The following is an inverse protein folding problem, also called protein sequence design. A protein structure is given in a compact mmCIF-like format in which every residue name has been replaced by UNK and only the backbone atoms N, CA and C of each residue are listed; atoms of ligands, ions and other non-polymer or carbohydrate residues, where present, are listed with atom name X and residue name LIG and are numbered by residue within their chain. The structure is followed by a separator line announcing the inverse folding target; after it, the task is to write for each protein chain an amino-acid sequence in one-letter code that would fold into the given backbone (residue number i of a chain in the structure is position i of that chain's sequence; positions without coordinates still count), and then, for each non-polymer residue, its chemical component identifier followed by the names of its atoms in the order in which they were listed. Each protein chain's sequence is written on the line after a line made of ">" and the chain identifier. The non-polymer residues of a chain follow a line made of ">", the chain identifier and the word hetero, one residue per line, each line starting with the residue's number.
data_IF_834487313139
#
_entry.id   IF_834487313139
#
_cell.length_a   1.000
_cell.length_b   1.000
_cell.length_c   1.000
_cell.angle_alpha   90.00
_cell.angle_beta   90.00
_cell.angle_gamma   90.00
#
_symmetry.space_group_name_H-M   'P 1'
#
loop_
_entity.id
_entity.type
_entity.pdbx_description
1 polymer ?
#
# COMPACT_ATOMS: atom_id res chain seq x y z
N UNK A 1 17.11 -8.11 15.50
CA UNK A 1 16.26 -7.05 16.73
C UNK A 1 15.95 -8.48 17.75
N UNK A 2 16.37 -7.39 19.00
CA UNK A 2 16.07 -7.64 20.73
C UNK A 2 14.80 -8.29 21.06
N UNK A 3 14.42 -9.80 21.22
CA UNK A 3 13.05 -10.07 21.88
C UNK A 3 12.94 -9.35 22.76
N UNK A 4 12.41 -7.74 22.74
CA UNK A 4 11.87 -7.77 24.28
C UNK A 4 10.38 -8.03 24.58
N UNK A 5 10.43 -8.89 25.70
CA UNK A 5 9.50 -9.62 26.04
C UNK A 5 8.99 -11.22 25.76
N UNK A 6 7.79 -11.12 26.16
CA UNK A 6 7.40 -12.56 25.99
C UNK A 6 7.45 -13.16 24.59
N UNK A 7 7.97 -14.46 24.43
CA UNK A 7 7.90 -14.67 22.87
C UNK A 7 6.40 -15.33 22.51
N UNK A 8 6.10 -15.27 21.38
CA UNK A 8 5.19 -16.09 20.87
C UNK A 8 5.17 -17.54 21.31
N UNK A 9 6.51 -18.04 21.50
CA UNK A 9 5.71 -19.25 22.11
C UNK A 9 5.91 -19.69 23.04
N UNK A 10 6.15 -18.63 24.08
CA UNK A 10 5.82 -18.18 25.37
C UNK A 10 4.39 -18.03 25.76
N UNK A 11 4.20 -17.17 24.93
CA UNK A 11 2.31 -16.93 25.13
C UNK A 11 1.49 -17.99 24.65
N UNK A 12 2.10 -18.76 23.50
CA UNK A 12 1.13 -20.06 23.53
C UNK A 12 1.30 -21.16 24.79
N UNK A 13 2.16 -21.23 25.70
CA UNK A 13 2.63 -22.25 26.62
C UNK A 13 1.92 -21.51 27.11
N UNK A 14 1.54 -20.26 27.84
CA UNK A 14 1.13 -19.63 28.98
C UNK A 14 -0.47 -20.00 28.76
N UNK A 15 -1.09 -20.00 27.24
CA UNK A 15 -2.72 -20.73 27.02
C UNK A 15 -2.70 -21.83 27.20
N UNK A 16 -1.69 -22.76 27.21
CA UNK A 16 -1.85 -24.50 27.14
C UNK A 16 -2.13 -24.68 28.40
N UNK A 17 -0.99 -23.77 29.38
CA UNK A 17 -1.11 -24.47 30.82
C UNK A 17 -2.29 -23.75 31.23
N UNK A 18 -2.87 -22.75 31.02
CA UNK A 18 -4.31 -22.32 31.40
C UNK A 18 -5.18 -23.53 31.55
N UNK A 19 -5.42 -24.27 30.58
CA UNK A 19 -5.83 -25.69 31.07
C UNK A 19 -5.33 -27.16 31.30
N UNK A 20 -4.80 -26.68 31.38
CA UNK A 20 -3.33 -28.05 31.68
C UNK A 20 -2.72 -28.97 30.77
N UNK A 21 -2.68 -28.10 29.30
CA UNK A 21 -1.79 -29.12 28.39
C UNK A 21 0.22 -29.22 28.72
N UNK A 22 0.40 -29.46 27.69
CA UNK A 22 1.85 -29.70 28.36
C UNK A 22 2.45 -28.29 27.10
N UNK A 23 3.33 -28.22 27.62
CA UNK A 23 4.35 -26.95 27.04
C UNK A 23 5.09 -27.54 25.61
N UNK A 24 4.99 -26.54 24.59
CA UNK A 24 5.22 -26.86 23.26
C UNK A 24 7.18 -26.11 23.14
N UNK A 25 7.75 -26.71 22.00
CA UNK A 25 8.76 -26.12 21.97
C UNK A 25 9.04 -25.10 20.75
N UNK A 26 7.71 -25.13 19.70
CA UNK A 26 7.97 -24.43 18.80
C UNK A 26 6.45 -24.18 18.13
N UNK A 27 5.74 -22.92 17.72
CA UNK A 27 4.68 -22.70 17.22
C UNK A 27 4.29 -23.39 16.37
N UNK A 28 2.74 -24.15 15.93
CA UNK A 28 2.41 -24.87 15.21
C UNK A 28 1.92 -24.49 13.87
N UNK A 29 2.39 -25.68 13.05
CA UNK A 29 2.51 -25.68 11.60
C UNK A 29 0.89 -25.14 11.27
N UNK A 30 1.36 -24.57 9.30
CA UNK A 30 -0.47 -24.49 9.13
C UNK A 30 -1.24 -25.91 8.78
N UNK A 31 -0.51 -26.70 9.08
CA UNK A 31 -0.89 -28.49 8.33
C UNK A 31 -1.50 -29.16 9.73
N UNK A 32 -1.07 -27.83 11.02
CA UNK A 32 -1.10 -28.86 12.47
C UNK A 32 -2.69 -29.14 13.11
N UNK A 33 -2.97 -29.76 13.64
CA UNK A 33 -4.37 -30.23 14.57
C UNK A 33 -4.35 -30.31 15.98
N UNK A 34 -4.87 -30.26 16.76
CA UNK A 34 -4.71 -30.43 18.13
C UNK A 34 -4.83 -28.93 19.02
N UNK A 35 -4.90 -28.91 20.04
CA UNK A 35 -4.73 -27.81 21.07
C UNK A 35 -3.94 -26.82 21.03
N UNK A 36 -2.74 -27.33 20.86
CA UNK A 36 -1.63 -26.27 19.86
C UNK A 36 -2.06 -25.68 19.30
N UNK A 37 -2.46 -25.80 18.28
CA UNK A 37 -3.52 -25.14 17.15
C UNK A 37 -4.74 -24.29 16.89
N UNK A 38 -5.17 -25.04 18.06
CA UNK A 38 -6.52 -24.33 18.76
C UNK A 38 -6.07 -23.49 19.34
N UNK A 39 -4.66 -23.15 20.28
CA UNK A 39 -4.44 -22.11 21.24
C UNK A 39 -4.05 -20.81 20.34
N UNK A 40 -3.42 -21.01 19.00
CA UNK A 40 -2.66 -20.04 18.22
C UNK A 40 -3.50 -19.72 17.56
N UNK A 41 -5.09 -20.51 16.96
CA UNK A 41 -5.98 -19.86 16.40
C UNK A 41 -6.06 -18.52 16.92
N UNK A 42 -6.76 -19.13 18.26
CA UNK A 42 -7.85 -18.12 19.07
C UNK A 42 -6.95 -16.95 19.49
N UNK A 43 -5.56 -17.68 19.77
CA UNK A 43 -4.62 -16.05 20.33
C UNK A 43 -4.23 -14.77 19.42
N UNK A 44 -4.39 -15.73 17.67
CA UNK A 44 -4.47 -14.71 16.63
C UNK A 44 -5.70 -14.15 16.21
N UNK A 45 -6.56 -14.84 16.61
CA UNK A 45 -8.46 -13.65 16.74
C UNK A 45 -7.98 -13.16 17.53
N UNK A 46 -7.71 -13.15 18.68
CA UNK A 46 -7.67 -11.81 19.95
C UNK A 46 -7.05 -10.98 19.76
N UNK A 47 -5.59 -11.41 19.12
CA UNK A 47 -4.55 -10.39 18.94
C UNK A 47 -4.86 -9.61 17.77
N UNK A 48 -5.72 -9.82 17.05
CA UNK A 48 -6.28 -9.11 15.95
C UNK A 48 -7.67 -8.59 16.38
N UNK A 49 -8.52 -9.05 17.06
CA UNK A 49 -9.47 -8.06 17.78
C UNK A 49 -9.43 -7.09 18.42
N UNK A 50 -8.20 -7.15 19.57
CA UNK A 50 -7.75 -6.25 19.37
C UNK A 50 -6.86 -5.11 19.32
N UNK A 51 -5.71 -5.42 18.09
CA UNK A 51 -5.26 -4.72 17.57
C UNK A 51 -5.99 -4.01 16.87
N UNK A 52 -7.31 -3.98 16.13
CA UNK A 52 -8.38 -3.70 15.36
C UNK A 52 -9.11 -2.19 16.07
N UNK A 53 -8.87 -2.16 17.06
CA UNK A 53 -9.32 -1.22 18.26
C UNK A 53 -8.36 0.29 17.82
N UNK A 54 -7.42 0.33 17.63
CA UNK A 54 -6.38 1.19 17.09
C UNK A 54 -6.10 2.24 18.30
N UNK A 55 -4.74 0.99 18.36
CA UNK A 55 -4.01 1.69 19.64
C UNK A 55 -2.33 2.39 19.45
N UNK A 56 -2.30 2.92 19.96
CA UNK A 56 -1.44 4.09 19.55
C UNK A 56 -0.27 3.62 18.90
N UNK A 57 0.40 2.55 19.64
CA UNK A 57 1.47 1.65 18.94
C UNK A 57 1.28 1.11 17.65
N UNK A 58 -0.08 0.46 17.50
CA UNK A 58 -0.41 -0.44 16.07
C UNK A 58 -0.50 0.87 14.87
N UNK A 59 -1.13 2.16 15.59
CA UNK A 59 -2.19 2.99 14.93
C UNK A 59 -0.63 4.52 14.19
N UNK A 60 -0.35 4.08 12.35
CA UNK A 60 0.55 5.51 12.06
C UNK A 60 -0.55 6.35 12.10
N UNK A 61 -0.29 7.51 12.17
CA UNK A 61 -1.09 8.76 12.06
C UNK A 61 -0.65 9.68 10.72
N UNK A 62 -1.55 10.04 10.51
CA UNK A 62 -1.23 11.11 8.66
C UNK A 62 -0.66 10.35 8.48
N UNK A 63 -0.31 9.25 7.74
CA UNK A 63 0.48 8.80 6.58
C UNK A 63 -0.07 9.24 5.71
N UNK A 64 0.63 9.20 4.28
CA UNK A 64 0.36 9.62 3.09
C UNK A 64 1.07 9.10 1.96
N UNK A 65 -0.12 8.28 1.13
CA UNK A 65 -0.20 7.41 0.22
C UNK A 65 -0.55 8.47 -1.41
N UNK A 66 0.30 7.94 -1.92
CA UNK A 66 0.11 8.82 -3.41
C UNK A 66 -0.21 7.64 -4.23
N UNK A 67 -1.59 7.61 -5.04
CA UNK A 67 -2.10 6.51 -5.78
C UNK A 67 -1.14 6.24 -7.03
N UNK A 68 -0.85 4.14 -6.98
CA UNK A 68 -0.27 3.74 -7.85
C UNK A 68 -0.56 4.14 -9.33
N UNK A 69 0.41 4.47 -10.24
CA UNK A 69 -0.30 5.20 -11.63
C UNK A 69 -0.41 3.43 -11.94
N UNK A 70 0.12 2.16 -11.42
CA UNK A 70 -0.01 0.79 -11.70
C UNK A 70 -1.55 0.05 -12.05
N UNK A 71 -2.25 0.59 -13.15
CA UNK A 71 -3.25 -0.06 -14.02
C UNK A 71 -2.26 -1.42 -14.56
N UNK A 72 -3.11 -2.44 -14.97
CA UNK A 72 -2.53 -3.36 -16.01
C UNK A 72 -2.06 -3.08 -17.04
N UNK A 73 -0.20 -3.17 -17.16
CA UNK A 73 -0.32 -3.21 -18.57
C UNK A 73 -1.16 -4.34 -19.44
N UNK A 74 -1.63 -3.75 -20.81
CA UNK A 74 -2.07 -5.02 -21.77
C UNK A 74 -1.07 -5.37 -22.45
N UNK A 75 -1.55 -6.85 -21.92
CA UNK A 75 -0.05 -7.72 -22.27
C UNK A 75 -0.29 -7.59 -24.05
N UNK A 76 0.95 -8.01 -24.70
CA UNK A 76 0.84 -8.16 -25.94
C UNK A 76 0.37 -9.62 -26.12
N UNK A 77 -0.39 -9.54 -27.21
CA UNK A 77 -1.30 -10.67 -27.51
C UNK A 77 -1.03 -10.46 -29.60
N UNK A 78 -0.21 -11.49 -30.14
CA UNK A 78 -0.40 -11.62 -31.12
C UNK A 78 -1.30 -11.89 -32.11
N UNK A 79 -2.17 -11.20 -32.76
CA UNK A 79 -3.30 -10.77 -33.49
C UNK A 79 -2.50 -10.95 -35.21
N UNK A 80 -2.57 -11.57 -35.66
CA UNK A 80 -2.24 -11.89 -37.81
C UNK A 80 -2.46 -11.06 -38.03
N UNK A 81 -0.93 -10.36 -38.78
CA UNK A 81 -1.31 -9.64 -40.24
C UNK A 81 -1.86 -9.80 -41.27
N UNK A 82 -3.02 -8.74 -41.77
CA UNK A 82 -3.29 -9.36 -43.34
C UNK A 82 -2.44 -7.87 -43.81
N UNK A 83 -2.23 -8.17 -44.73
CA UNK A 83 -1.29 -7.43 -45.64
C UNK A 83 -0.93 -6.22 -45.59
N UNK A 84 0.04 -5.18 -45.19
CA UNK A 84 0.53 -4.06 -45.37
C UNK A 84 1.72 -4.02 -45.10
N UNK A 85 2.53 -2.90 -45.71
CA UNK A 85 4.04 -2.73 -46.15
C UNK A 85 4.69 -2.30 -44.69
N UNK A 86 5.47 -3.01 -43.65
CA UNK A 86 5.93 -2.02 -42.72
C UNK A 86 7.25 -1.08 -43.71
N UNK A 87 6.81 0.03 -42.91
CA UNK A 87 7.49 1.37 -43.73
C UNK A 87 8.89 1.63 -42.11
N UNK A 88 9.92 1.94 -42.42
CA UNK A 88 10.69 2.05 -41.07
C UNK A 88 11.61 3.25 -41.12
N UNK A 89 10.83 4.24 -40.61
CA UNK A 89 11.22 5.51 -40.99
C UNK A 89 11.89 5.94 -39.92
N UNK A 90 13.46 6.15 -40.15
CA UNK A 90 14.68 6.69 -39.21
C UNK A 90 14.73 8.28 -39.93
N UNK A 91 15.16 8.62 -38.74
CA UNK A 91 14.78 10.46 -38.67
C UNK A 91 14.93 11.34 -40.11
N UNK A 92 15.18 10.64 -41.42
CA UNK A 92 15.19 11.70 -42.58
C UNK A 92 14.65 10.55 -44.12
N UNK A 93 14.59 9.21 -43.91
CA UNK A 93 14.75 8.60 -45.11
C UNK A 93 13.05 7.59 -44.79
N UNK A 94 12.30 7.61 -46.14
CA UNK A 94 11.88 6.72 -45.95
C UNK A 94 12.02 5.67 -47.10
N UNK A 95 12.11 4.28 -46.54
CA UNK A 95 12.58 2.89 -47.26
C UNK A 95 11.31 1.99 -46.94
N UNK A 96 11.05 1.64 -48.49
CA UNK A 96 10.08 0.90 -48.90
C UNK A 96 10.78 -1.07 -49.06
N UNK A 97 9.99 -2.07 -48.76
CA UNK A 97 10.37 -3.39 -48.87
C UNK A 97 10.10 -3.93 -49.91
N UNK A 98 9.38 -3.58 -50.99
CA UNK A 98 8.50 -4.23 -52.09
C UNK A 98 8.35 -3.16 -53.16
N UNK A 99 8.36 -3.45 -54.48
CA UNK A 99 8.06 -2.55 -55.21
C UNK A 99 6.33 -2.22 -55.59
N UNK A 100 6.35 -0.50 -55.88
CA UNK A 100 4.99 0.31 -55.41
C UNK A 100 4.38 0.09 -56.23
N UNK A 101 3.07 0.24 -55.12
CA UNK A 101 1.70 0.31 -55.75
C UNK A 101 0.69 1.26 -55.50
N UNK A 102 1.13 2.32 -54.51
CA UNK A 102 0.18 3.31 -53.82
C UNK A 102 1.12 4.87 -53.37
N UNK A 103 1.30 5.66 -54.14
CA UNK A 103 1.55 6.76 -53.49
C UNK A 103 1.31 7.95 -54.60
N UNK A 104 0.80 9.45 -54.28
CA UNK A 104 0.43 10.43 -55.33
C UNK A 104 1.33 11.05 -55.09
N UNK A 105 2.64 11.48 -56.44
CA UNK A 105 3.42 12.46 -56.24
C UNK A 105 2.23 13.67 -55.88
N UNK A 106 2.80 14.89 -55.21
CA UNK A 106 2.08 16.20 -55.06
C UNK A 106 2.28 17.47 -56.73
N UNK A 107 1.89 18.23 -56.86
CA UNK A 107 2.20 19.09 -58.09
C UNK A 107 3.63 19.63 -57.27
N UNK A 108 4.98 19.04 -57.58
CA UNK A 108 5.70 19.33 -57.17
C UNK A 108 7.20 18.07 -57.07
N UNK A 109 8.13 18.77 -56.14
CA UNK A 109 9.14 17.64 -55.63
C UNK A 109 8.76 17.71 -54.07
N UNK A 110 7.05 17.08 -53.77
CA UNK A 110 6.75 16.59 -52.65
C UNK A 110 6.52 15.37 -52.55
N UNK A 111 5.80 14.59 -51.41
CA UNK A 111 5.37 13.34 -50.98
C UNK A 111 4.37 13.95 -50.02
N UNK A 112 3.00 13.35 -50.44
CA UNK A 112 2.41 12.81 -48.96
C UNK A 112 2.07 11.83 -48.74
N UNK A 113 2.36 12.33 -47.02
CA UNK A 113 2.20 11.34 -46.34
C UNK A 113 1.37 11.07 -45.60
N UNK A 114 0.24 9.31 -46.08
CA UNK A 114 -1.12 9.53 -45.14
C UNK A 114 -0.85 8.62 -43.60
N UNK A 115 -1.19 8.74 -42.54
CA UNK A 115 -1.23 8.49 -41.61
C UNK A 115 -1.71 6.71 -41.66
N UNK A 116 -0.97 5.82 -40.81
CA UNK A 116 -1.03 4.67 -40.81
C UNK A 116 -2.16 4.35 -39.39
N UNK A 117 -3.72 4.28 -39.68
CA UNK A 117 -4.51 4.30 -38.31
C UNK A 117 -4.61 3.33 -37.52
N UNK A 118 -3.65 2.24 -37.78
CA UNK A 118 -3.87 1.38 -37.06
C UNK A 118 -2.09 0.72 -35.72
N UNK A 119 -1.25 1.72 -35.36
CA UNK A 119 -0.47 1.60 -34.63
C UNK A 119 -0.26 2.74 -33.98
N UNK A 120 0.57 2.85 -32.81
CA UNK A 120 0.69 3.90 -31.86
C UNK A 120 1.66 4.78 -32.08
N UNK A 121 1.82 5.45 -33.40
CA UNK A 121 2.78 5.93 -33.44
C UNK A 121 2.39 6.80 -35.12
N UNK A 122 1.71 8.09 -34.36
CA UNK A 122 0.94 8.85 -35.78
C UNK A 122 2.13 9.88 -36.22
N UNK A 123 2.09 9.50 -37.49
CA UNK A 123 2.66 10.30 -38.17
C UNK A 123 1.85 11.53 -38.36
N UNK A 124 2.59 12.85 -38.79
CA UNK A 124 1.79 14.16 -38.89
C UNK A 124 1.63 14.07 -40.12
N UNK A 125 -0.12 14.21 -40.72
CA UNK A 125 -0.54 14.25 -42.16
C UNK A 125 0.15 15.21 -42.78
N UNK A 126 0.51 15.37 -44.27
CA UNK A 126 0.84 16.31 -44.96
C UNK A 126 1.78 16.18 -45.86
N UNK A 127 2.38 17.19 -46.61
CA UNK A 127 2.98 17.39 -47.84
C UNK A 127 4.83 17.26 -47.22
N UNK A 128 5.60 16.81 -47.67
CA UNK A 128 7.10 16.97 -46.96
C UNK A 128 7.41 16.88 -48.58
N UNK A 129 8.73 17.80 -48.79
CA UNK A 129 9.28 18.14 -49.42
C UNK A 129 10.20 17.05 -49.46
N UNK A 130 10.51 16.69 -50.96
CA UNK A 130 12.41 16.02 -51.37
C UNK A 130 13.45 16.55 -51.15
N UNK A 131 14.45 15.95 -50.49
CA UNK A 131 15.50 16.64 -50.88
C UNK A 131 16.42 16.23 -51.81
N UNK A 132 16.14 14.56 -51.80
CA UNK A 132 16.90 13.51 -52.95
C UNK A 132 15.77 12.38 -52.91
N UNK A 133 16.00 12.13 -54.62
CA UNK A 133 15.63 10.91 -54.85
C UNK A 133 16.81 9.81 -54.96
N UNK A 134 16.95 8.56 -54.64
CA UNK A 134 18.29 7.55 -54.46
C UNK A 134 17.52 6.29 -55.23
N UNK A 135 18.45 6.27 -55.54
CA UNK A 135 18.89 4.90 -56.68
C UNK A 135 18.30 3.06 -56.45
N UNK A 136 17.84 3.59 -54.95
CA UNK A 136 17.44 2.51 -53.94
C UNK A 136 15.93 2.01 -52.82
N UNK A 137 15.08 2.51 -54.14
CA UNK A 137 13.55 2.62 -53.82
C UNK A 137 13.93 3.56 -52.31
N UNK A 138 14.41 4.62 -52.27
CA UNK A 138 14.29 5.30 -50.82
C UNK A 138 14.09 6.95 -51.03
N UNK A 139 13.51 7.68 -50.72
CA UNK A 139 12.92 9.08 -50.75
C UNK A 139 13.79 9.55 -49.48
N UNK A 140 15.07 10.38 -49.35
CA UNK A 140 15.15 11.94 -48.59
C UNK A 140 14.36 13.04 -48.30
N UNK A 141 14.14 12.84 -47.27
CA UNK A 141 13.15 14.52 -47.18
C UNK A 141 13.70 15.40 -46.81
N UNK A 142 13.11 16.74 -46.97
CA UNK A 142 14.71 18.14 -46.54
C UNK A 142 14.17 18.09 -45.02
N UNK A 143 13.01 17.78 -44.77
CA UNK A 143 13.01 17.97 -42.98
C UNK A 143 12.50 16.40 -42.35
N UNK A 144 13.18 16.34 -41.25
CA UNK A 144 12.46 15.16 -40.34
C UNK A 144 11.09 15.39 -40.00
N UNK A 145 10.62 13.92 -40.22
CA UNK A 145 9.16 13.44 -40.13
C UNK A 145 9.65 13.58 -38.71
N UNK A 146 8.68 14.13 -37.30
CA UNK A 146 8.27 13.72 -36.18
C UNK A 146 7.34 12.61 -35.83
N UNK A 147 7.61 11.69 -35.82
CA UNK A 147 6.74 10.79 -35.11
C UNK A 147 6.07 11.33 -34.24
N UNK A 148 4.88 11.90 -33.97
CA UNK A 148 4.18 12.13 -32.47
C UNK A 148 4.00 10.79 -31.79
N UNK A 149 5.78 10.76 -31.03
CA UNK A 149 5.82 10.45 -30.05
C UNK A 149 4.81 10.65 -28.83
N UNK A 150 3.95 10.52 -28.30
CA UNK A 150 2.86 10.49 -27.67
C UNK A 150 3.38 11.00 -26.39
N UNK A 151 3.37 12.08 -26.51
CA UNK A 151 3.89 13.53 -25.44
C UNK A 151 2.93 14.62 -25.71
N UNK A 152 2.38 14.55 -25.75
CA UNK A 152 1.24 16.32 -24.95
C UNK A 152 0.56 15.38 -24.02
N UNK A 153 1.53 14.07 -22.81
CA UNK A 153 1.08 14.23 -21.54
C UNK A 153 -0.45 13.70 -21.26
N UNK A 154 -0.91 12.75 -22.22
CA UNK A 154 -1.97 11.60 -21.73
C UNK A 154 -0.97 10.35 -21.82
N UNK A 155 -1.06 10.08 -20.38
CA UNK A 155 -0.55 9.06 -19.46
C UNK A 155 -1.91 8.21 -19.91
N UNK A 156 -2.43 7.67 -20.70
CA UNK A 156 -3.48 6.40 -20.33
C UNK A 156 -3.42 5.64 -18.92
N UNK A 157 -3.66 7.06 -17.70
CA UNK A 157 -3.58 6.56 -16.48
C UNK A 157 -4.50 5.89 -16.31
N UNK A 158 -4.25 4.05 -16.18
CA UNK A 158 -5.26 3.10 -15.27
C UNK A 158 -6.11 4.11 -14.36
N UNK A 159 -7.21 3.36 -13.67
CA UNK A 159 -7.80 4.01 -12.37
C UNK A 159 -6.60 4.18 -11.29
N UNK A 160 -6.19 5.06 -10.75
CA UNK A 160 -5.25 5.92 -9.93
C UNK A 160 -6.03 5.40 -8.41
N UNK A 161 -5.76 4.01 -8.28
CA UNK A 161 -5.84 3.16 -6.77
C UNK A 161 -4.85 3.74 -5.96
N UNK A 162 -4.99 3.44 -4.51
CA UNK A 162 -4.18 3.32 -3.54
C UNK A 162 -4.47 1.99 -2.78
N UNK A 163 -3.48 1.15 -3.03
CA UNK A 163 -3.17 0.56 -2.16
C UNK A 163 -2.14 0.17 -0.68
N UNK A 164 -2.56 -0.58 -0.10
CA UNK A 164 -2.34 -0.25 1.30
C UNK A 164 -1.69 -1.74 1.36
N UNK A 165 -0.62 -1.64 2.51
CA UNK A 165 0.04 -2.91 3.45
C UNK A 165 -0.47 -4.06 3.43
N UNK A 166 -0.59 -5.04 3.21
CA UNK A 166 -1.63 -6.34 3.84
C UNK A 166 -1.58 -6.69 5.30
N UNK A 167 -0.63 -6.16 5.76
CA UNK A 167 -0.79 -5.79 7.31
C UNK A 167 -1.49 -4.78 7.98
N UNK A 168 -2.28 -4.26 7.16
CA UNK A 168 -3.25 -2.97 7.54
C UNK A 168 -4.46 -3.66 8.26
N UNK A 169 -5.26 -3.10 9.31
CA UNK A 169 -6.15 -3.69 9.61
C UNK A 169 -7.28 -2.97 8.98
N UNK A 170 -7.25 -1.67 9.35
CA UNK A 170 -7.95 -0.74 9.34
C UNK A 170 -7.66 1.02 8.90
N UNK A 171 -8.12 1.14 8.09
CA UNK A 171 -7.81 2.71 7.86
C UNK A 171 -8.96 3.59 8.23
N UNK A 172 -8.45 4.99 8.17
CA UNK A 172 -9.26 5.85 8.90
C UNK A 172 -8.93 7.64 7.83
N UNK A 173 -9.45 8.51 7.37
CA UNK A 173 -9.41 9.57 6.83
C UNK A 173 -8.36 10.58 7.69
N UNK A 174 -7.94 11.65 7.27
CA UNK A 174 -6.48 12.20 8.49
C UNK A 174 -6.37 13.15 7.50
N UNK A 175 -5.42 14.46 8.29
CA UNK A 175 -5.25 15.67 7.96
C UNK A 175 -6.36 16.43 6.52
N UNK A 176 -5.49 16.76 6.00
CA UNK A 176 -6.15 17.20 4.89
C UNK A 176 -7.31 16.50 4.25
N UNK A 177 -7.56 15.38 4.09
CA UNK A 177 -8.36 14.33 3.72
C UNK A 177 -9.31 13.88 5.01
N UNK A 178 -9.17 14.50 5.84
CA UNK A 178 -10.54 14.16 7.06
C UNK A 178 -11.54 14.50 6.80
N UNK A 179 -12.22 15.05 5.69
CA UNK A 179 -13.73 15.15 5.51
C UNK A 179 -14.07 14.34 4.35
N UNK A 180 -12.87 12.88 4.01
CA UNK A 180 -13.63 12.05 3.44
C UNK A 180 -13.89 10.86 3.93
N UNK A 181 -14.83 9.83 3.56
CA UNK A 181 -15.16 8.65 4.56
C UNK A 181 -14.53 7.78 3.59
N UNK A 182 -12.81 7.73 3.87
CA UNK A 182 -12.11 6.43 3.34
C UNK A 182 -12.20 5.28 3.95
N UNK A 183 -12.41 4.29 3.73
CA UNK A 183 -12.56 2.49 3.96
C UNK A 183 -11.55 2.05 3.20
N UNK A 184 -11.22 0.65 3.73
CA UNK A 184 -10.81 -0.21 2.93
C UNK A 184 -11.85 -1.11 2.39
N UNK A 185 -11.77 -1.22 0.69
CA UNK A 185 -12.51 -2.15 0.08
C UNK A 185 -11.22 -3.84 0.18
N UNK A 186 -11.68 -4.97 -0.69
CA UNK A 186 -11.42 -6.32 -1.05
C UNK A 186 -10.25 -5.74 -1.49
N UNK A 187 -8.90 -6.59 -1.35
CA UNK A 187 -7.91 -6.29 -2.23
C UNK A 187 -6.86 -5.34 -1.40
N UNK A 188 -7.22 -5.27 -0.33
CA UNK A 188 -6.54 -3.81 0.32
C UNK A 188 -5.80 -2.88 -0.46
N UNK A 189 -7.48 -2.10 -1.48
CA UNK A 189 -7.60 -1.00 -1.67
C UNK A 189 -8.11 -0.05 -0.77
N UNK A 190 -7.60 1.36 -0.94
CA UNK A 190 -8.80 2.86 -0.43
C UNK A 190 -10.04 2.63 -1.39
N UNK A 191 -10.99 2.61 -0.75
CA UNK A 191 -12.50 2.80 -1.57
C UNK A 191 -12.96 4.66 -0.74
N UNK A 192 -13.06 5.35 -1.27
CA UNK A 192 -14.16 6.36 -1.31
C UNK A 192 -15.64 5.83 -0.90
N UNK A 193 -16.18 5.66 0.63
CA UNK A 193 -17.57 5.19 0.08
C UNK A 193 -18.05 7.12 0.28
N UNK A 194 -18.06 8.11 0.14
CA UNK A 194 -18.92 9.41 0.12
C UNK A 194 -19.04 9.38 -1.75
N UNK A 195 -18.05 8.66 -2.24
CA UNK A 195 -17.93 8.93 -3.67
C UNK A 195 -18.26 7.55 -4.35
N UNK A 196 -18.14 6.65 -3.94
CA UNK A 196 -18.88 5.13 -4.22
C UNK A 196 -17.89 5.01 -5.48
N UNK A 197 -16.13 5.38 -5.31
CA UNK A 197 -14.96 4.78 -5.76
C UNK A 197 -14.26 4.22 -5.50
N UNK A 198 -13.32 3.12 -6.17
CA UNK A 198 -12.05 3.33 -5.30
C UNK A 198 -10.60 3.48 -6.27
N UNK A 199 -11.40 4.66 -6.99
CA UNK A 199 -10.40 5.33 -8.32
C UNK A 199 -10.10 6.62 -7.44
N UNK A 200 -8.90 7.32 -6.68
CA UNK A 200 -8.90 8.65 -6.28
C UNK A 200 -8.73 9.52 -7.50
N UNK A 201 -8.79 11.01 -7.47
CA UNK A 201 -8.74 11.75 -8.54
C UNK A 201 -6.85 12.15 -8.54
N UNK A 202 -6.70 12.78 -9.29
CA UNK A 202 -5.27 12.68 -9.76
C UNK A 202 -4.44 12.77 -9.11
N UNK A 203 -3.34 12.61 -9.05
CA UNK A 203 -2.14 12.71 -7.80
C UNK A 203 -2.05 13.35 -6.45
N UNK A 204 -3.42 13.48 -5.86
CA UNK A 204 -3.78 14.05 -4.56
C UNK A 204 -3.04 12.78 -3.97
N UNK A 205 -2.08 13.37 -2.89
CA UNK A 205 -1.94 12.79 -1.55
C UNK A 205 -2.62 12.40 -0.94
N UNK A 206 -3.28 11.41 -0.59
CA UNK A 206 -4.32 10.87 0.48
C UNK A 206 -3.36 10.68 2.07
N UNK A 207 -3.98 11.34 2.96
CA UNK A 207 -3.48 11.33 4.25
C UNK A 207 -4.54 10.45 5.18
N UNK A 208 -4.29 8.94 5.55
CA UNK A 208 -4.52 7.98 6.68
C UNK A 208 -4.01 7.70 7.63
N UNK A 209 -5.22 7.97 8.53
CA UNK A 209 -4.51 7.33 9.75
C UNK A 209 -4.87 5.75 9.64
N UNK A 210 -3.92 4.87 9.81
CA UNK A 210 -3.82 3.33 9.81
C UNK A 210 -3.14 2.76 10.40
N UNK A 211 -4.12 1.43 10.67
CA UNK A 211 -3.80 0.49 12.12
C UNK A 211 -3.51 -0.81 11.56
N UNK A 212 -2.29 -0.78 12.32
CA UNK A 212 -1.34 -2.07 11.13
C UNK A 212 -1.91 -3.54 12.09
N UNK A 213 -1.39 -4.84 12.02
CA UNK A 213 -1.66 -5.77 12.45
C UNK A 213 0.36 -5.75 12.76
N UNK A 214 0.20 -5.92 14.27
CA UNK A 214 1.73 -6.17 14.40
C UNK A 214 1.74 -7.69 15.44
N UNK A 215 1.45 -8.40 15.12
CA UNK A 215 0.71 -9.50 16.32
C UNK A 215 0.41 -11.10 14.98
N UNK A 216 0.22 -11.08 14.14
CA UNK A 216 -0.18 -12.20 13.46
C UNK A 216 0.88 -12.74 13.04
N UNK A 217 1.75 -13.24 13.61
CA UNK A 217 3.38 -13.66 13.32
C UNK A 217 4.31 -13.67 14.04
N UNK A 218 5.11 -14.90 14.08
CA UNK A 218 6.73 -14.93 15.14
C UNK A 218 7.78 -13.69 14.44
N UNK A 219 7.27 -12.98 13.45
CA UNK A 219 8.35 -11.76 13.10
C UNK A 219 7.74 -10.50 13.74
N UNK A 220 6.24 -10.28 13.86
CA UNK A 220 5.92 -9.07 13.74
C UNK A 220 5.32 -8.81 15.53
N UNK A 221 5.29 -10.09 15.93
CA UNK A 221 4.64 -10.35 17.81
C UNK A 221 5.95 -9.07 18.04
N UNK A 222 7.21 -9.58 18.39
CA UNK A 222 8.09 -8.91 19.12
C UNK A 222 7.96 -7.10 18.97
N UNK A 223 7.11 -6.72 17.74
CA UNK A 223 6.48 -5.63 17.98
C UNK A 223 5.58 -4.78 18.51
N UNK A 224 5.51 -5.90 19.48
CA UNK A 224 4.07 -5.19 20.40
C UNK A 224 4.73 -5.12 21.90
N UNK A 225 4.37 -4.21 22.38
CA UNK A 225 4.82 -3.70 23.81
C UNK A 225 4.29 -4.81 24.80
N UNK A 226 5.83 -5.45 25.80
CA UNK A 226 5.21 -5.99 26.73
C UNK A 226 3.78 -6.29 27.32
N UNK A 227 3.60 -4.94 27.40
CA UNK A 227 1.76 -4.64 28.65
C UNK A 227 0.87 -5.11 27.47
N UNK A 228 0.88 -4.96 26.18
CA UNK A 228 0.05 -5.25 25.41
C UNK A 228 -0.25 -6.93 25.24
N UNK A 229 1.15 -7.32 25.04
CA UNK A 229 1.74 -8.84 25.23
C UNK A 229 1.01 -9.97 26.39
N UNK A 230 0.85 -9.00 27.19
CA UNK A 230 0.34 -9.77 28.75
C UNK A 230 -1.13 -9.32 28.67
N UNK A 231 -1.49 -8.04 27.94
CA UNK A 231 -3.56 -8.06 27.98
C UNK A 231 -3.63 -9.36 26.77
N UNK A 232 -3.22 -9.42 25.49
CA UNK A 232 -3.69 -10.38 24.79
C UNK A 232 -3.37 -11.84 25.35
N UNK A 233 -2.18 -12.73 26.10
CA UNK A 233 -2.42 -13.31 26.86
C UNK A 233 -3.27 -13.32 27.85
N UNK A 234 -3.83 -12.74 28.43
CA UNK A 234 -4.81 -12.97 29.39
C UNK A 234 -6.17 -13.14 28.71
N UNK A 235 -6.44 -12.17 27.49
CA UNK A 235 -7.54 -12.27 27.16
C UNK A 235 -7.88 -13.62 26.56
N UNK A 236 -6.89 -14.38 26.11
CA UNK A 236 -6.69 -15.44 25.31
C UNK A 236 -6.81 -16.40 26.37
N UNK A 237 -6.13 -16.54 27.60
CA UNK A 237 -6.51 -17.81 28.45
C UNK A 237 -7.33 -17.82 28.93
N UNK A 238 -8.48 -16.46 28.97
CA UNK A 238 -9.82 -16.42 29.47
C UNK A 238 -11.03 -17.45 28.07
N UNK A 239 -10.55 -16.97 27.12
CA UNK A 239 -11.57 -17.21 26.45
C UNK A 239 -11.03 -18.84 25.74
N UNK A 240 -9.92 -19.38 25.92
CA UNK A 240 -9.72 -20.64 25.74
C UNK A 240 -10.15 -21.46 27.16
N UNK A 241 -9.74 -21.29 27.99
CA UNK A 241 -10.24 -21.96 29.27
C UNK A 241 -12.15 -21.66 29.20
N UNK A 242 -12.40 -21.00 28.76
CA UNK A 242 -14.23 -20.91 28.76
C UNK A 242 -14.16 -21.99 27.42
N UNK A 243 -13.43 -22.15 26.49
CA UNK A 243 -13.70 -22.97 25.47
C UNK A 243 -13.68 -24.39 25.86
N UNK A 244 -12.43 -24.97 26.20
CA UNK A 244 -12.31 -25.99 26.62
C UNK A 244 -12.41 -26.76 27.65
N UNK A 245 -12.51 -26.32 29.21
CA UNK A 245 -12.74 -26.87 30.16
C UNK A 245 -13.52 -26.04 30.99
N UNK A 246 -14.35 -25.34 30.90
CA UNK A 246 -15.34 -24.24 31.48
C UNK A 246 -15.12 -24.52 33.35
N UNK A 247 -14.30 -24.41 33.88
CA UNK A 247 -14.03 -24.66 35.54
C UNK A 247 -14.54 -23.26 35.74
N UNK A 248 -15.41 -22.88 36.34
CA UNK A 248 -15.86 -21.61 36.76
C UNK A 248 -14.56 -21.05 38.12
N UNK A 249 -14.17 -21.72 38.79
CA UNK A 249 -12.78 -21.10 39.80
C UNK A 249 -12.00 -20.93 38.45
N UNK A 250 -11.18 -21.52 38.26
CA UNK A 250 -10.23 -20.77 36.94
C UNK A 250 -10.51 -19.16 36.41
N UNK A 251 -11.84 -19.34 35.65
CA UNK A 251 -12.61 -18.37 35.38
C UNK A 251 -12.16 -17.14 36.11
N UNK A 252 -12.75 -17.36 37.51
CA UNK A 252 -12.70 -16.00 38.43
C UNK A 252 -11.52 -15.63 38.40
N UNK A 253 -10.39 -16.64 38.58
CA UNK A 253 -8.92 -16.45 38.83
C UNK A 253 -8.39 -15.38 37.13
N UNK A 254 -8.89 -16.06 36.35
CA UNK A 254 -8.10 -15.62 34.96
C UNK A 254 -8.75 -13.82 34.88
N UNK A 255 -10.26 -13.83 35.31
CA UNK A 255 -10.89 -12.41 34.82
C UNK A 255 -10.08 -11.43 35.74
N UNK A 256 -9.62 -11.67 36.98
CA UNK A 256 -9.14 -11.33 38.06
C UNK A 256 -7.68 -10.51 38.14
N UNK A 257 -7.07 -11.63 36.93
CA UNK A 257 -5.88 -11.45 36.18
C UNK A 257 -5.67 -10.66 34.74
N UNK A 258 -6.53 -10.46 34.18
CA UNK A 258 -7.32 -10.00 33.30
C UNK A 258 -7.14 -8.53 33.85
N UNK A 259 -8.23 -8.35 34.62
CA UNK A 259 -8.24 -6.88 35.05
C UNK A 259 -7.24 -6.20 35.22
N UNK A 260 -6.36 -7.15 36.07
CA UNK A 260 -4.86 -6.34 36.46
C UNK A 260 -3.92 -5.62 35.23
N UNK A 261 -4.35 -6.98 34.07
CA UNK A 261 -3.51 -6.69 33.12
C UNK A 261 -4.12 -5.40 32.28
N UNK A 262 -5.47 -5.21 32.17
CA UNK A 262 -5.83 -4.29 31.57
C UNK A 262 -5.71 -2.53 32.44
N UNK A 263 -5.25 -2.92 33.53
CA UNK A 263 -5.59 -1.19 34.19
C UNK A 263 -3.87 -1.43 34.24
N UNK A 264 -3.16 -2.65 34.31
CA UNK A 264 -1.31 -1.83 33.79
C UNK A 264 -1.08 -1.48 32.44
N UNK A 265 -1.84 -1.84 31.71
CA UNK A 265 -1.59 -1.44 30.49
C UNK A 265 -2.43 0.32 30.01
N UNK A 266 -3.37 0.01 30.96
CA UNK A 266 -4.11 1.31 30.79
C UNK A 266 -3.17 2.63 31.37
N UNK A 267 -2.23 2.25 31.77
CA UNK A 267 -1.96 3.22 32.83
C UNK A 267 -0.48 3.73 32.06
N UNK A 268 0.29 2.66 31.64
CA UNK A 268 0.99 2.50 30.50
C UNK A 268 1.21 3.31 29.19
N UNK A 269 -0.30 2.88 28.80
CA UNK A 269 -0.87 3.74 27.57
C UNK A 269 -0.54 5.36 27.78
N UNK A 270 -0.94 5.61 29.04
CA UNK A 270 -1.06 7.07 28.97
C UNK A 270 0.59 7.80 29.34
N UNK A 271 1.67 7.25 29.52
CA UNK A 271 2.88 7.43 29.94
C UNK A 271 3.32 8.01 28.26
N UNK A 272 2.68 7.72 27.38
CA UNK A 272 3.29 8.01 25.78
C UNK A 272 2.72 9.36 25.43
N UNK A 273 1.63 9.87 25.99
CA UNK A 273 1.45 11.37 25.62
C UNK A 273 2.31 12.17 26.42
N UNK A 274 3.25 11.99 27.11
CA UNK A 274 4.33 12.48 27.31
C UNK A 274 4.88 14.15 26.64
N UNK A 275 4.14 13.89 25.37
CA UNK A 275 4.25 15.06 24.52
C UNK A 275 2.96 16.68 24.41
N UNK A 276 2.54 15.61 25.43
CA UNK A 276 1.16 16.60 25.83
C UNK A 276 1.86 16.49 27.56
N UNK A 277 2.17 16.99 27.83
CA UNK A 277 2.66 17.21 29.54
C UNK A 277 2.58 18.81 29.35
N UNK A 278 1.77 19.36 30.45
CA UNK A 278 1.77 21.06 30.56
C UNK A 278 3.42 21.51 30.70
N UNK A 279 3.97 20.76 31.35
CA UNK A 279 5.43 20.72 31.50
C UNK A 279 6.17 21.35 30.90
N UNK A 280 5.67 20.84 29.73
CA UNK A 280 7.11 20.86 28.49
C UNK A 280 6.56 22.09 27.74
N UNK A 281 5.39 22.38 27.88
CA UNK A 281 4.40 23.68 27.43
C UNK A 281 5.22 25.24 28.11
N UNK A 282 5.03 24.69 29.19
CA UNK A 282 5.42 25.91 30.15
C UNK A 282 7.26 25.77 30.00
N UNK A 283 7.99 24.71 30.11
CA UNK A 283 9.75 25.22 29.63
C UNK A 283 9.77 25.67 28.09
N UNK A 284 9.00 25.88 27.31
CA UNK A 284 9.01 26.41 25.46
C UNK A 284 8.54 27.34 25.96
N UNK A 285 7.54 28.60 26.70
CA UNK A 285 7.59 29.21 26.56
C UNK A 285 8.33 30.35 27.83
N UNK A 286 8.91 29.54 28.55
CA UNK A 286 9.54 30.17 29.88
C UNK A 286 11.42 30.46 29.12
N UNK A 287 11.50 29.53 27.79
CA UNK A 287 12.47 29.96 27.07
C UNK A 287 12.76 30.79 26.44
N UNK A 288 11.17 30.82 25.14
CA UNK A 288 10.81 32.10 24.63
C UNK A 288 10.63 33.28 25.64
N UNK A 289 10.36 33.54 26.74
CA UNK A 289 10.22 34.72 27.14
C UNK A 289 11.64 35.40 27.65
N UNK A 290 12.72 34.08 27.57
CA UNK A 290 14.08 34.51 27.88
C UNK A 290 14.75 34.59 26.60
N UNK A 291 14.96 34.52 25.49
CA UNK A 291 15.17 34.87 24.34
C UNK A 291 14.60 36.22 24.05
N UNK A 292 13.04 36.52 24.14
CA UNK A 292 12.72 37.80 23.74
C UNK A 292 13.18 38.71 24.51
N UNK A 293 14.08 38.82 26.15
CA UNK A 293 14.18 39.41 27.09
C UNK A 293 15.89 39.61 26.44
N UNK A 294 16.51 38.61 26.02
CA UNK A 294 18.29 39.40 25.49
C UNK A 294 18.25 40.16 24.35
N UNK A 295 17.25 40.16 23.45
CA UNK A 295 17.03 40.89 22.70
C UNK A 295 16.86 42.39 22.11
N UNK A 296 16.66 42.48 23.92
CA UNK A 296 15.65 44.09 23.77
C UNK A 296 16.64 44.68 25.09
N UNK A 297 18.36 43.92 25.09
CA UNK A 297 19.37 44.45 25.55
C UNK A 297 19.97 45.06 24.60
#
# INVERSE_FOLDING_TARGET
>A
MAVLGMSLVDALNEVLRSVGEDHITSAPGASDTGPDKDAETLLLRVTQRLMTMGFQENTELAKAYTPDGTGPQAGSGAGSADSTATYTVSSRTITATGAYSGYTFGSGDSVYVYPIESTANAIVEGYHPIASKTNANAIVLQSSIWVADDVCGVRAVGPLKVTVGTDILRVRSAGPSSYRKLVLNAGQVVYDADRGTDTMDNDDTIYLDVTKNLGSTAATWPNISPDMKEMIVSWTRLEYQRWRNMLTDRDTQLLQELAIAESTWARNAMETDKEIQPFNAFSALLAQTRAASQTAR
#
